data_IF_733140535810
#
_entry.id   IF_733140535810
#
_cell.length_a   1.000
_cell.length_b   1.000
_cell.length_c   1.000
_cell.angle_alpha   90.00
_cell.angle_beta   90.00
_cell.angle_gamma   90.00
#
_symmetry.space_group_name_H-M   'P 1'
#
loop_
_entity.id
_entity.type
_entity.pdbx_description
1 polymer ?
#
# COMPACT_ATOMS: atom_id res chain seq x y z
N UNK A 1 -2.84 15.01 16.49
CA UNK A 1 -3.87 15.84 15.36
C UNK A 1 -3.78 14.57 14.31
N UNK A 2 -4.78 14.39 13.32
CA UNK A 2 -4.67 13.65 12.06
C UNK A 2 -4.30 14.63 10.73
N UNK A 3 -3.87 13.71 10.01
CA UNK A 3 -3.91 14.26 8.81
C UNK A 3 -4.95 14.99 7.74
N UNK A 4 -4.72 16.08 7.18
CA UNK A 4 -5.78 16.26 6.47
C UNK A 4 -5.36 16.24 4.80
N UNK A 5 -5.58 15.29 4.14
CA UNK A 5 -5.36 15.12 2.40
C UNK A 5 -6.62 15.11 1.87
N UNK A 6 -6.32 16.28 0.86
CA UNK A 6 -7.66 16.55 -0.21
C UNK A 6 -8.09 14.92 -1.43
N UNK A 7 -7.07 14.21 -1.13
CA UNK A 7 -6.91 13.49 -2.65
C UNK A 7 -5.43 12.47 -2.12
N UNK A 8 -5.52 11.28 -2.75
CA UNK A 8 -4.18 9.85 -2.69
C UNK A 8 -3.05 10.73 -2.87
N UNK A 9 -2.24 10.94 -2.48
CA UNK A 9 -0.74 11.44 -2.41
C UNK A 9 0.06 10.58 -2.80
N UNK A 10 1.62 10.75 -3.85
CA UNK A 10 2.60 9.67 -4.57
C UNK A 10 3.42 9.98 -3.31
N UNK A 11 2.95 8.98 -1.88
CA UNK A 11 4.28 8.88 -1.03
C UNK A 11 4.12 6.95 -1.15
N UNK A 12 5.64 6.94 -1.68
CA UNK A 12 5.90 5.35 -1.80
C UNK A 12 6.45 5.16 -0.68
N UNK A 13 6.67 3.84 -0.10
CA UNK A 13 7.23 2.70 0.45
C UNK A 13 8.37 1.96 0.19
N UNK A 14 9.23 1.85 0.79
CA UNK A 14 10.25 0.96 0.74
C UNK A 14 10.11 -0.46 0.75
N UNK A 15 10.80 -1.73 0.09
CA UNK A 15 10.80 -2.92 0.42
C UNK A 15 10.97 -3.69 2.53
N UNK A 16 12.00 -2.88 2.85
CA UNK A 16 11.69 -2.99 4.12
C UNK A 16 10.41 -2.69 5.06
N UNK A 17 9.68 -1.32 4.53
CA UNK A 17 8.41 -1.23 5.16
C UNK A 17 7.67 -2.09 4.85
N UNK A 18 7.21 -2.26 3.49
CA UNK A 18 6.42 -3.31 3.14
C UNK A 18 6.50 -4.90 3.55
N UNK A 19 7.89 -5.58 3.67
CA UNK A 19 7.88 -6.55 4.67
C UNK A 19 7.23 -6.23 6.08
N UNK A 20 7.72 -4.90 6.87
CA UNK A 20 7.26 -4.65 7.97
C UNK A 20 5.64 -4.74 8.04
N UNK A 21 4.82 -3.82 7.03
CA UNK A 21 3.34 -3.73 6.65
C UNK A 21 2.80 -4.89 7.00
N UNK A 22 3.32 -6.04 5.87
CA UNK A 22 2.65 -6.87 5.56
C UNK A 22 3.39 -8.25 6.31
N UNK A 23 4.03 -8.51 7.06
CA UNK A 23 4.66 -9.35 8.05
C UNK A 23 5.46 -10.69 6.40
N UNK A 24 5.83 -10.00 5.50
CA UNK A 24 6.38 -11.06 4.31
C UNK A 24 7.70 -11.98 4.91
N UNK A 25 7.41 -12.66 5.03
CA UNK A 25 8.19 -14.22 4.96
C UNK A 25 9.61 -14.17 4.08
N UNK A 26 10.51 -15.02 4.09
CA UNK A 26 11.39 -14.89 2.55
C UNK A 26 10.72 -15.94 1.74
N UNK A 27 10.05 -16.29 2.25
CA UNK A 27 9.36 -17.65 1.48
C UNK A 27 7.91 -16.47 0.54
N UNK A 28 7.58 -15.68 1.23
CA UNK A 28 6.08 -14.58 0.79
C UNK A 28 7.31 -13.77 -0.51
N UNK A 29 8.30 -13.65 -0.15
CA UNK A 29 9.15 -12.88 -1.26
C UNK A 29 9.66 -13.41 -2.25
N UNK A 30 9.30 -14.83 -2.40
CA UNK A 30 10.03 -16.15 -3.53
C UNK A 30 8.47 -15.91 -4.36
N UNK A 31 7.21 -16.02 -3.97
CA UNK A 31 6.13 -16.11 -4.61
C UNK A 31 5.87 -14.95 -5.57
N UNK A 32 4.49 -15.35 -6.46
CA UNK A 32 4.09 -14.41 -7.07
C UNK A 32 3.33 -13.05 -7.03
N UNK A 33 4.28 -11.65 -6.91
CA UNK A 33 3.39 -10.78 -5.99
C UNK A 33 2.72 -9.91 -6.93
N UNK A 34 1.78 -9.42 -6.50
CA UNK A 34 0.76 -7.76 -7.31
C UNK A 34 0.73 -7.25 -5.85
N UNK A 35 1.25 -5.73 -6.27
CA UNK A 35 0.96 -4.92 -5.33
C UNK A 35 0.21 -3.50 -6.16
N UNK A 36 -1.07 -3.32 -5.29
CA UNK A 36 -2.30 -2.38 -5.82
C UNK A 36 -2.10 -0.83 -4.79
N UNK A 37 -1.92 -0.19 -5.97
CA UNK A 37 -1.81 1.40 -5.43
C UNK A 37 -0.61 1.76 -4.68
N UNK A 38 0.85 0.59 -5.51
CA UNK A 38 1.65 1.14 -4.72
C UNK A 38 2.43 2.56 -4.72
N UNK A 39 1.46 3.33 -5.60
CA UNK A 39 2.46 4.76 -5.74
C UNK A 39 3.49 4.85 -6.20
N UNK A 40 4.51 5.75 -5.80
CA UNK A 40 6.04 6.01 -6.17
C UNK A 40 7.04 4.97 -4.71
N UNK A 41 6.49 3.78 -4.44
CA UNK A 41 7.25 2.61 -3.63
C UNK A 41 8.23 2.18 -4.38
N UNK A 42 9.40 1.87 -3.50
CA UNK A 42 10.44 1.34 -4.18
C UNK A 42 10.53 -0.26 -4.28
N UNK A 43 9.46 -0.65 -3.36
CA UNK A 43 9.57 -2.66 -2.89
C UNK A 43 9.53 -3.07 -4.54
N UNK A 44 9.37 -2.55 -5.30
CA UNK A 44 9.34 -3.23 -7.08
C UNK A 44 10.48 -3.27 -7.38
N UNK A 45 11.66 -2.12 -7.47
CA UNK A 45 12.88 -1.77 -7.77
C UNK A 45 13.72 -2.72 -7.19
N UNK A 46 13.60 -2.79 -5.79
CA UNK A 46 13.91 -3.30 -4.67
C UNK A 46 14.20 -5.05 -4.71
N UNK A 47 12.60 -5.15 -4.97
CA UNK A 47 12.56 -6.83 -5.39
C UNK A 47 13.30 -7.54 -6.28
N UNK A 48 13.35 -6.44 -7.76
CA UNK A 48 14.04 -6.85 -8.86
C UNK A 48 15.30 -6.58 -8.55
N UNK A 49 16.20 -6.01 -8.11
CA UNK A 49 17.18 -5.99 -7.74
C UNK A 49 17.97 -7.52 -7.08
N UNK A 50 16.72 -7.94 -6.18
CA UNK A 50 17.35 -9.64 -5.62
C UNK A 50 16.82 -10.68 -6.71
N UNK A 51 16.33 -10.33 -7.71
CA UNK A 51 16.34 -11.13 -8.63
C UNK A 51 14.25 -11.65 -8.60
N UNK A 52 13.53 -11.28 -7.96
CA UNK A 52 12.43 -11.25 -7.25
C UNK A 52 11.58 -10.64 -8.36
N UNK A 53 10.26 -11.47 -8.52
CA UNK A 53 9.20 -11.11 -8.98
C UNK A 53 8.22 -10.21 -8.60
N UNK A 54 7.65 -9.13 -8.82
CA UNK A 54 6.64 -8.20 -8.40
C UNK A 54 5.88 -7.37 -9.41
N UNK A 55 4.54 -7.41 -9.77
CA UNK A 55 4.35 -6.50 -10.35
C UNK A 55 3.18 -5.09 -9.90
N UNK A 56 3.53 -4.10 -10.39
CA UNK A 56 2.78 -2.30 -9.47
C UNK A 56 2.06 -2.10 -10.58
N UNK A 57 0.58 -2.30 -9.70
CA UNK A 57 0.04 -1.54 -10.33
C UNK A 57 -0.94 -0.10 -9.44
N UNK A 58 -0.99 0.84 -10.75
CA UNK A 58 -1.33 2.12 -9.63
C UNK A 58 -1.20 3.55 -11.48
N UNK A 59 -2.88 4.06 -11.35
CA UNK A 59 -3.08 5.29 -12.31
C UNK A 59 -1.96 5.63 -12.20
N UNK A 60 -1.06 6.26 -10.95
CA UNK A 60 -0.33 7.05 -11.58
C UNK A 60 1.43 6.93 -12.37
N UNK A 61 1.07 5.62 -12.79
CA UNK A 61 1.87 5.13 -14.06
C UNK A 61 1.47 5.85 -14.82
N UNK A 62 0.48 6.52 -15.36
CA UNK A 62 0.29 7.16 -16.77
C UNK A 62 1.49 8.18 -17.32
N UNK A 63 1.93 8.62 -15.81
CA UNK A 63 3.10 9.43 -15.84
C UNK A 63 4.29 9.09 -15.83
N UNK A 64 5.37 9.78 -16.38
CA UNK A 64 6.41 10.10 -16.55
C UNK A 64 7.21 9.83 -15.30
N UNK A 65 8.63 9.38 -15.04
CA UNK A 65 9.21 9.65 -13.78
C UNK A 65 9.28 11.06 -13.29
N UNK A 66 9.60 12.09 -14.26
CA UNK A 66 10.00 13.40 -13.96
C UNK A 66 8.37 13.86 -13.31
N UNK A 67 7.20 13.64 -14.10
CA UNK A 67 6.00 14.16 -13.41
C UNK A 67 5.26 13.58 -12.10
N UNK A 68 5.55 12.55 -12.06
CA UNK A 68 5.70 11.77 -10.49
C UNK A 68 6.86 12.39 -9.51
N UNK A 69 7.83 13.14 -9.61
CA UNK A 69 8.58 13.40 -8.95
C UNK A 69 8.01 14.86 -8.56
N UNK A 70 7.54 15.49 -9.60
CA UNK A 70 7.41 17.23 -9.68
C UNK A 70 5.70 16.75 -8.60
N UNK A 71 5.28 16.13 -8.42
CA UNK A 71 3.74 15.75 -7.86
C UNK A 71 4.33 15.11 -6.32
N UNK A 72 5.35 15.29 -5.90
CA UNK A 72 5.87 14.55 -5.08
C UNK A 72 6.49 16.12 -4.44
N UNK A 73 7.39 16.43 -4.87
CA UNK A 73 7.78 17.72 -4.12
C UNK A 73 6.92 18.56 -4.14
N UNK A 74 5.66 18.87 -4.75
CA UNK A 74 4.95 19.55 -4.62
C UNK A 74 4.14 19.11 -3.09
N UNK A 75 4.03 18.34 -3.16
CA UNK A 75 3.18 17.51 -1.67
C UNK A 75 3.98 17.19 0.02
N UNK A 76 5.27 17.14 -0.46
CA UNK A 76 6.18 16.50 0.88
C UNK A 76 6.42 17.42 1.71
N UNK A 77 6.58 18.66 1.55
CA UNK A 77 7.18 19.57 2.38
C UNK A 77 6.19 20.08 3.05
N UNK A 78 5.01 20.04 2.84
CA UNK A 78 3.63 20.16 3.51
C UNK A 78 3.22 19.26 4.43
N UNK A 79 3.23 17.77 3.77
CA UNK A 79 3.18 16.58 4.80
C UNK A 79 4.34 16.47 5.78
N UNK A 80 5.33 16.69 5.65
CA UNK A 80 6.08 17.05 6.65
C UNK A 80 6.07 17.87 8.14
N UNK A 81 6.09 19.22 6.94
CA UNK A 81 5.42 19.74 8.41
C UNK A 81 4.47 19.99 9.21
N UNK A 82 3.02 18.91 8.31
CA UNK A 82 2.23 18.92 9.24
C UNK A 82 2.66 17.83 10.17
N UNK A 83 3.29 17.21 9.95
CA UNK A 83 4.22 15.75 10.89
C UNK A 83 4.76 16.98 12.00
N UNK A 84 5.44 17.38 11.40
CA UNK A 84 6.41 18.19 12.39
C UNK A 84 5.46 18.84 13.42
N UNK A 85 4.55 19.23 13.27
CA UNK A 85 3.77 20.26 13.86
C UNK A 85 2.91 19.19 15.20
N UNK A 86 2.99 18.13 15.18
CA UNK A 86 1.96 17.30 15.33
C UNK A 86 3.04 16.29 15.76
N UNK A 87 4.19 16.06 15.73
CA UNK A 87 5.18 15.24 16.23
C UNK A 87 4.88 13.69 17.43
N UNK A 88 4.28 14.68 18.43
CA UNK A 88 3.91 14.07 19.49
C UNK A 88 3.08 13.09 19.57
N UNK A 89 2.23 13.32 18.40
CA UNK A 89 0.87 11.78 18.16
C UNK A 89 1.40 10.98 17.24
N UNK A 90 2.86 11.07 16.62
CA UNK A 90 2.93 9.85 15.92
C UNK A 90 3.98 8.53 17.11
N UNK A 91 3.80 7.53 16.40
CA UNK A 91 5.02 6.48 16.67
C UNK A 91 6.23 6.26 15.52
N UNK A 92 7.21 6.22 16.46
CA UNK A 92 8.69 6.86 16.24
C UNK A 92 9.28 5.48 15.91
N UNK A 93 8.76 4.58 16.27
CA UNK A 93 9.75 2.94 16.89
C UNK A 93 10.52 3.10 15.64
N UNK A 94 9.62 2.87 14.15
CA UNK A 94 10.30 2.41 12.58
C UNK A 94 11.26 4.05 12.31
N UNK A 95 10.93 5.02 12.13
CA UNK A 95 10.99 6.38 11.36
C UNK A 95 12.42 7.03 12.49
N UNK A 96 11.91 6.95 13.59
CA UNK A 96 12.75 7.67 14.53
C UNK A 96 12.22 8.95 14.99
N UNK A 97 12.38 10.24 13.71
CA UNK A 97 11.75 11.49 13.58
C UNK A 97 10.98 11.71 12.17
N UNK A 98 10.20 13.05 12.52
CA UNK A 98 9.59 13.46 11.32
C UNK A 98 11.01 13.74 9.66
N UNK A 99 12.35 13.62 10.56
CA UNK A 99 12.80 14.46 9.55
C UNK A 99 14.08 12.79 8.86
N UNK A 100 14.16 11.81 9.16
CA UNK A 100 14.29 10.68 9.15
C UNK A 100 12.86 9.76 8.32
N UNK A 101 12.04 10.50 8.51
CA UNK A 101 10.28 9.91 7.89
C UNK A 101 10.91 10.53 6.20
N UNK A 102 10.92 11.83 6.65
CA UNK A 102 11.59 12.84 5.40
C UNK A 102 12.63 11.99 4.47
N UNK A 103 13.27 11.98 4.97
CA UNK A 103 14.49 11.40 4.33
C UNK A 103 14.40 10.17 3.84
N UNK A 104 13.42 9.40 4.34
CA UNK A 104 13.57 7.74 3.65
C UNK A 104 12.58 7.96 2.76
N UNK A 105 11.12 8.54 2.80
CA UNK A 105 10.34 9.16 1.77
C UNK A 105 11.16 9.33 0.39
N UNK A 106 12.33 10.48 0.50
CA UNK A 106 12.97 10.74 -0.48
C UNK A 106 14.00 10.13 -1.15
N UNK A 107 14.52 9.04 -0.18
CA UNK A 107 15.32 7.62 -0.61
C UNK A 107 14.65 7.11 -1.47
N UNK A 108 13.30 6.54 -1.00
CA UNK A 108 12.42 5.70 -1.85
C UNK A 108 12.06 5.98 -3.47
N UNK A 109 11.20 7.35 -3.47
CA UNK A 109 11.55 8.10 -4.66
C UNK A 109 12.54 7.71 -5.59
N UNK A 110 13.63 8.30 -5.20
CA UNK A 110 14.50 8.24 -5.81
C UNK A 110 15.01 6.96 -6.64
N UNK A 111 14.80 5.73 -5.42
CA UNK A 111 15.34 4.09 -5.84
C UNK A 111 13.93 3.83 -7.34
N UNK A 112 12.91 4.01 -6.53
CA UNK A 112 12.17 4.43 -7.71
C UNK A 112 11.80 4.38 -9.16
N UNK A 113 12.48 6.18 -8.55
CA UNK A 113 12.21 6.69 -10.25
C UNK A 113 13.66 6.07 -10.89
N UNK A 114 14.80 5.29 -10.74
CA UNK A 114 16.03 4.71 -10.86
C UNK A 114 15.58 3.83 -11.72
N UNK A 115 14.38 3.08 -11.48
CA UNK A 115 14.09 1.76 -12.01
C UNK A 115 13.03 2.26 -12.87
N UNK A 116 12.14 2.87 -12.66
CA UNK A 116 10.15 2.83 -13.22
C UNK A 116 10.69 2.82 -14.58
N UNK A 117 11.32 3.88 -15.64
CA UNK A 117 11.00 3.59 -16.88
C UNK A 117 11.25 2.36 -17.37
N UNK A 118 12.58 1.77 -16.99
CA UNK A 118 13.29 0.30 -17.87
C UNK A 118 11.56 -0.82 -17.17
N UNK A 119 11.34 -0.49 -16.08
CA UNK A 119 9.91 -1.24 -15.25
C UNK A 119 9.07 -1.60 -15.97
N UNK A 120 8.46 -0.28 -16.34
CA UNK A 120 7.37 -0.24 -17.22
C UNK A 120 7.30 -0.20 -18.43
N UNK A 121 8.71 -0.49 -19.16
CA UNK A 121 8.94 -1.44 -20.13
C UNK A 121 9.21 -2.64 -20.20
N UNK A 122 8.98 -3.23 -19.51
CA UNK A 122 9.26 -4.74 -18.65
C UNK A 122 7.98 -5.13 -18.38
N UNK A 123 6.47 -3.93 -18.40
CA UNK A 123 5.50 -4.70 -17.41
C UNK A 123 5.27 -5.22 -15.88
N UNK A 124 6.45 -4.29 -15.26
CA UNK A 124 6.52 -4.51 -13.92
C UNK A 124 5.62 -3.34 -13.64
N UNK A 125 5.42 -2.23 -13.68
CA UNK A 125 4.65 -1.34 -13.62
C UNK A 125 3.75 -0.61 -14.26
N UNK A 126 2.13 -1.54 -14.35
CA UNK A 126 0.99 -1.13 -15.14
C UNK A 126 0.05 0.22 -15.03
N UNK A 127 -0.47 0.66 -15.69
CA UNK A 127 -1.62 1.48 -15.84
C UNK A 127 -2.91 0.70 -15.44
N UNK A 128 -3.52 0.64 -14.38
CA UNK A 128 -4.45 0.37 -13.93
C UNK A 128 -4.76 0.65 -12.35
N UNK A 129 -6.48 0.01 -12.33
CA UNK A 129 -6.94 1.19 -11.00
C UNK A 129 -8.21 0.06 -10.28
N UNK A 130 -8.46 0.47 -9.40
CA UNK A 130 -9.67 -0.54 -8.68
C UNK A 130 -10.64 -0.26 -9.26
N UNK A 131 -12.03 -0.43 -9.11
CA UNK A 131 -12.44 -1.68 -8.64
C UNK A 131 -11.83 -2.75 -9.54
N UNK A 132 -11.31 -3.04 -10.54
CA UNK A 132 -11.04 -4.01 -11.48
C UNK A 132 -10.64 -3.43 -12.77
N UNK A 133 -9.29 -5.12 -12.37
CA UNK A 133 -8.38 -4.85 -12.77
C UNK A 133 -8.07 -5.33 -14.04
N UNK A 134 -7.29 -5.80 -15.73
CA UNK A 134 -7.25 -6.39 -16.38
C UNK A 134 -6.20 -7.66 -16.43
N UNK A 135 -6.12 -8.69 -15.20
CA UNK A 135 -5.52 -9.88 -14.78
C UNK A 135 -6.27 -10.99 -14.82
N UNK A 136 -6.01 -12.44 -15.15
CA UNK A 136 -6.73 -13.61 -14.66
C UNK A 136 -7.03 -13.65 -13.62
N UNK A 137 -7.99 -14.80 -13.54
CA UNK A 137 -8.56 -15.26 -11.65
C UNK A 137 -7.18 -16.12 -11.57
N UNK A 138 -6.81 -15.88 -10.23
CA UNK A 138 -5.50 -16.55 -9.87
C UNK A 138 -4.27 -16.10 -10.41
N UNK A 139 -4.15 -15.41 -11.10
CA UNK A 139 -2.89 -14.80 -11.97
C UNK A 139 -1.73 -15.22 -10.78
N UNK A 140 -1.85 -14.26 -9.54
CA UNK A 140 -0.62 -14.09 -8.50
C UNK A 140 -0.87 -15.18 -7.52
N UNK A 141 -0.12 -15.41 -6.24
CA UNK A 141 -0.10 -15.82 -5.19
C UNK A 141 -0.79 -15.10 -3.89
N UNK A 142 -0.03 -13.80 -3.98
CA UNK A 142 -0.31 -12.59 -2.94
C UNK A 142 -0.66 -11.24 -3.85
N UNK A 143 -1.48 -10.64 -3.56
CA UNK A 143 -2.10 -9.28 -3.55
C UNK A 143 -1.93 -8.64 -2.52
N UNK A 144 -1.74 -7.46 -2.71
CA UNK A 144 -1.13 -6.61 -1.37
C UNK A 144 -1.48 -4.97 -1.98
N UNK A 145 -2.39 -4.53 -1.05
CA UNK A 145 -2.70 -3.33 -0.74
C UNK A 145 -2.15 -2.36 -0.04
N UNK A 146 -1.38 -1.45 0.22
CA UNK A 146 -1.17 -0.49 1.04
C UNK A 146 -2.03 0.54 1.71
N UNK A 147 -1.78 1.84 1.73
CA UNK A 147 -2.34 2.64 2.38
C UNK A 147 -2.88 3.53 1.52
N UNK A 148 -3.90 2.88 0.79
CA UNK A 148 -5.00 3.63 0.07
C UNK A 148 -6.78 2.82 0.76
N UNK A 149 -6.79 1.66 0.53
CA UNK A 149 -8.77 1.48 1.07
C UNK A 149 -8.90 1.93 1.89
N UNK A 150 -8.97 1.01 3.41
CA UNK A 150 -8.94 1.70 4.48
C UNK A 150 -8.78 2.75 5.00
N UNK A 151 -7.23 3.42 4.70
CA UNK A 151 -7.05 4.70 4.94
C UNK A 151 -7.87 5.74 4.37
N UNK A 152 -8.14 5.66 3.08
CA UNK A 152 -9.32 6.64 2.34
C UNK A 152 -10.52 6.17 2.54
N UNK A 153 -10.69 5.60 3.60
CA UNK A 153 -12.51 5.65 3.96
C UNK A 153 -13.66 6.70 4.29
N UNK A 154 -13.05 7.54 4.37
CA UNK A 154 -13.74 9.25 4.21
C UNK A 154 -14.12 9.68 3.02
N UNK A 155 -12.84 8.65 1.99
CA UNK A 155 -13.25 9.29 0.22
C UNK A 155 -13.78 8.17 -0.76
N UNK A 156 -13.47 6.88 -0.31
CA UNK A 156 -14.03 5.97 -0.96
C UNK A 156 -15.41 4.80 -0.12
N UNK A 157 -15.76 5.18 -1.30
CA UNK A 157 -17.39 4.36 -0.28
C UNK A 157 -17.46 3.00 -0.12
N UNK A 158 -18.38 2.41 0.42
CA UNK A 158 -18.44 1.11 0.96
C UNK A 158 -18.00 -0.15 -0.28
N UNK A 159 -19.39 0.62 -1.22
CA UNK A 159 -19.21 -0.27 -2.55
C UNK A 159 -17.63 -1.07 -3.43
N UNK A 160 -17.01 0.73 -3.29
CA UNK A 160 -15.72 0.88 -4.10
C UNK A 160 -15.10 -0.11 -3.21
N UNK A 161 -14.83 -0.22 -1.59
CA UNK A 161 -14.13 -1.40 -0.72
C UNK A 161 -14.41 -2.91 -0.96
N UNK A 162 -15.69 -3.02 -1.01
CA UNK A 162 -16.38 -4.33 -1.41
C UNK A 162 -15.91 -4.97 -2.44
N UNK A 163 -16.07 -4.28 -3.99
CA UNK A 163 -15.93 -4.15 -4.99
C UNK A 163 -14.22 -4.62 -5.19
N UNK A 164 -13.28 -4.13 -4.37
CA UNK A 164 -11.92 -3.81 -4.80
C UNK A 164 -11.23 -5.17 -3.97
N UNK A 165 -11.66 -5.52 -2.80
CA UNK A 165 -11.44 -7.18 -2.19
C UNK A 165 -11.86 -7.76 -3.20
N UNK A 166 -12.85 -8.10 -3.55
CA UNK A 166 -13.35 -8.81 -4.41
C UNK A 166 -12.78 -9.16 -5.59
N UNK A 167 -11.81 -8.09 -5.89
CA UNK A 167 -11.45 -7.87 -7.23
C UNK A 167 -10.08 -8.56 -7.03
N UNK A 168 -9.13 -8.02 -5.35
CA UNK A 168 -7.87 -8.65 -5.15
C UNK A 168 -8.41 -10.40 -4.72
N UNK A 169 -9.35 -10.94 -4.30
CA UNK A 169 -9.42 -12.27 -4.15
C UNK A 169 -9.79 -12.72 -5.43
N UNK A 170 -10.24 -12.47 -6.75
CA UNK A 170 -10.20 -13.00 -7.79
C UNK A 170 -9.31 -13.47 -8.32
N UNK A 171 -7.86 -12.46 -8.02
CA UNK A 171 -7.29 -12.47 -8.79
C UNK A 171 -5.36 -13.12 -8.13
N UNK A 172 -5.43 -12.77 -6.85
CA UNK A 172 -4.67 -14.09 -5.91
C UNK A 172 -5.06 -14.79 -5.01
N UNK A 173 -4.31 -15.78 -4.54
CA UNK A 173 -5.11 -16.89 -3.28
C UNK A 173 -5.42 -16.07 -2.46
N UNK A 174 -4.13 -15.28 -1.52
CA UNK A 174 -4.05 -14.65 -0.86
C UNK A 174 -3.94 -12.98 -0.62
N UNK A 175 -4.61 -12.07 -0.07
CA UNK A 175 -4.46 -10.88 0.04
C UNK A 175 -4.05 -9.89 1.17
N UNK A 176 -3.47 -9.26 1.53
CA UNK A 176 -3.15 -8.36 2.52
C UNK A 176 -3.57 -6.98 2.05
N UNK A 177 -3.90 -6.31 3.03
CA UNK A 177 -4.38 -4.71 3.69
C UNK A 177 -4.21 -4.37 4.44
N UNK A 178 -3.65 -2.69 4.19
CA UNK A 178 -3.13 -2.45 4.86
C UNK A 178 -3.11 -0.72 5.23
N UNK A 179 -3.50 -0.05 6.02
CA UNK A 179 -3.75 -0.38 7.44
C UNK A 179 -4.87 -0.35 7.30
N UNK A 180 -6.03 -1.06 8.57
CA UNK A 180 -6.84 -0.74 8.97
C UNK A 180 -8.05 0.49 9.76
N UNK A 181 -6.94 1.54 9.16
CA UNK A 181 -7.65 3.01 10.14
C UNK A 181 -7.67 4.04 8.98
N UNK A 182 -8.58 4.74 9.42
CA UNK A 182 -8.22 5.82 8.12
C UNK A 182 -7.39 6.78 8.97
N UNK A 183 -7.32 8.01 7.69
CA UNK A 183 -6.34 9.44 7.90
C UNK A 183 -6.47 10.04 9.28
N UNK A 184 -7.50 9.92 10.14
CA UNK A 184 -7.77 10.25 11.50
C UNK A 184 -7.94 9.41 12.51
N UNK A 185 -7.13 8.24 12.25
CA UNK A 185 -6.38 6.76 13.36
C UNK A 185 -7.95 6.21 14.00
N UNK A 186 -8.57 6.40 13.28
CA UNK A 186 -10.14 5.87 13.57
C UNK A 186 -9.92 4.44 12.90
N UNK A 187 -10.50 3.83 13.34
CA UNK A 187 -11.08 1.77 12.83
C UNK A 187 -12.14 2.53 11.52
N UNK A 188 -11.88 1.92 10.44
CA UNK A 188 -12.50 2.11 9.28
C UNK A 188 -14.12 1.88 9.51
N UNK A 189 -15.20 2.73 9.14
CA UNK A 189 -16.07 2.11 8.79
C UNK A 189 -16.60 1.28 7.63
N UNK A 190 -16.11 0.97 7.31
CA UNK A 190 -16.25 -0.32 6.37
C UNK A 190 -16.16 -1.28 6.43
N UNK A 191 -14.66 -1.30 7.47
CA UNK A 191 -13.76 -2.64 7.36
C UNK A 191 -14.97 -3.95 7.97
N UNK A 192 -15.59 -3.64 9.19
CA UNK A 192 -16.53 -4.80 9.90
C UNK A 192 -17.62 -5.35 8.92
N UNK A 193 -18.46 -4.68 7.96
CA UNK A 193 -19.20 -5.22 6.93
C UNK A 193 -18.57 -6.28 6.12
N UNK A 194 -17.33 -5.62 5.37
CA UNK A 194 -16.48 -5.74 3.98
C UNK A 194 -16.07 -7.54 4.78
N UNK A 195 -15.69 -7.38 6.72
CA UNK A 195 -15.02 -8.57 7.00
C UNK A 195 -16.40 -9.75 7.49
N UNK A 196 -17.17 -9.13 7.82
CA UNK A 196 -19.09 -10.39 7.88
C UNK A 196 -19.09 -10.64 6.01
N UNK A 197 -18.91 -10.06 5.46
CA UNK A 197 -19.16 -10.28 3.96
C UNK A 197 -18.31 -11.16 3.52
N UNK A 198 -17.59 -11.22 3.45
CA UNK A 198 -16.20 -12.06 3.34
C UNK A 198 -16.20 -13.27 4.07
N UNK A 199 -16.34 -13.44 5.33
CA UNK A 199 -16.66 -14.33 5.79
C UNK A 199 -18.34 -14.98 5.82
N UNK A 200 -18.93 -14.65 5.55
CA UNK A 200 -19.85 -14.99 4.85
C UNK A 200 -20.47 -15.78 3.67
N UNK A 201 -19.44 -15.08 2.37
CA UNK A 201 -18.96 -16.08 1.60
C UNK A 201 -18.15 -17.16 1.33
N UNK A 202 -17.57 -17.69 2.82
CA UNK A 202 -16.48 -18.57 2.75
C UNK A 202 -15.02 -18.39 3.37
N UNK A 203 -14.94 -17.10 3.05
CA UNK A 203 -13.66 -16.87 2.99
C UNK A 203 -12.82 -17.02 4.55
N UNK A 204 -11.19 -17.13 4.56
CA UNK A 204 -10.91 -17.47 6.17
C UNK A 204 -10.14 -16.07 6.18
N UNK A 205 -10.52 -15.10 7.19
CA UNK A 205 -10.58 -13.81 7.17
C UNK A 205 -9.39 -13.47 8.72
N UNK A 206 -8.06 -13.16 9.21
CA UNK A 206 -7.53 -12.61 9.99
C UNK A 206 -7.26 -10.98 10.13
N UNK A 207 -7.18 -10.97 11.40
CA UNK A 207 -7.02 -9.39 11.24
C UNK A 207 -5.23 -9.73 12.57
N UNK A 208 -3.70 -9.17 11.54
CA UNK A 208 -2.72 -9.64 12.32
C UNK A 208 -1.76 -8.48 12.93
N UNK A 209 -1.35 -8.39 13.69
CA UNK A 209 -0.11 -7.41 14.37
C UNK A 209 0.59 -7.52 13.65
N UNK A 210 1.27 -6.09 12.98
CA UNK A 210 2.55 -5.80 12.27
C UNK A 210 3.58 -5.20 13.08
N UNK A 211 5.07 -5.46 12.50
CA UNK A 211 6.06 -4.40 12.91
C UNK A 211 6.04 -2.78 12.73
N UNK A 212 5.41 -2.90 11.52
CA UNK A 212 5.18 -1.46 10.72
C UNK A 212 4.03 -0.44 11.68
N UNK A 213 4.60 0.51 12.71
CA UNK A 213 3.79 1.84 13.06
C UNK A 213 4.21 3.16 13.27
N UNK A 214 3.49 4.07 12.39
CA UNK A 214 3.67 4.95 12.07
C UNK A 214 2.64 5.76 12.93
N UNK A 215 0.97 5.88 12.27
CA UNK A 215 -0.35 6.17 13.12
C UNK A 215 -0.60 5.65 14.17
N UNK A 216 -0.47 5.88 15.37
CA UNK A 216 -0.91 5.24 16.79
C UNK A 216 -2.06 3.93 16.06
N UNK A 217 -1.84 2.76 16.44
CA UNK A 217 -3.06 1.98 16.42
C UNK A 217 -3.13 1.62 14.89
N UNK A 218 -2.17 2.13 14.36
CA UNK A 218 -2.32 1.62 12.34
C UNK A 218 -1.10 0.43 12.44
N UNK A 219 -0.90 -0.20 13.39
CA UNK A 219 -0.19 -1.73 12.98
C UNK A 219 -1.02 -2.90 13.01
N UNK A 220 -2.03 -2.71 11.95
CA UNK A 220 -3.19 -4.24 12.01
C UNK A 220 -3.32 -4.05 10.28
N UNK A 221 -3.13 -4.98 10.18
CA UNK A 221 -3.74 -5.53 8.82
C UNK A 221 -4.47 -6.76 8.29
N UNK A 222 -5.49 -6.64 7.53
CA UNK A 222 -5.90 -7.56 6.84
C UNK A 222 -5.56 -8.41 6.33
N UNK A 223 -5.97 -10.20 6.54
CA UNK A 223 -5.67 -11.24 5.49
C UNK A 223 -6.52 -11.74 5.57
N UNK A 224 -6.77 -11.88 4.09
CA UNK A 224 -7.66 -12.80 3.43
C UNK A 224 -7.35 -14.17 2.98
N UNK A 225 -7.50 -14.94 3.29
CA UNK A 225 -7.23 -15.96 1.71
C UNK A 225 -8.65 -17.12 1.95
N UNK A 226 -8.17 -17.94 0.71
CA UNK A 226 -9.62 -18.88 0.53
C UNK A 226 -9.01 -20.12 0.95
N UNK A 227 -9.91 -20.79 1.89
CA UNK A 227 -9.61 -22.29 2.05
C UNK A 227 -9.53 -22.90 0.55
N UNK A 228 -8.39 -24.24 0.88
CA UNK A 228 -8.12 -24.55 -0.57
C UNK A 228 -8.94 -26.00 -0.51
#
# INVERSE_FOLDING_TARGET
MAMVLDKVVPFGRSMDEYIKIFNLTDADLNKKILGIGDGPASFNAEMTRQGKSVVSVDPLYQFSGDEILQRFNEVVDNIISQVKATSKDWVWSYHKSPDDLRHNRVKVIKEFLSDYENGKKSNRYIVDEFPKLEFKDQEFDIALCSHLLFLYSDHLDYNFHLNSVGEMLRIAKEIRIFPLITLMWKHSQHLDEIVKYYTSMGYKIDIENVEYELQPGGNKMLKITRDV
#
